data_IF_348591104434
#
_entry.id   IF_348591104434
#
_cell.length_a   1.000
_cell.length_b   1.000
_cell.length_c   1.000
_cell.angle_alpha   90.00
_cell.angle_beta   90.00
_cell.angle_gamma   90.00
#
_symmetry.space_group_name_H-M   'P 1'
#
loop_
_entity.id
_entity.type
_entity.pdbx_description
1 polymer ?
#
# COMPACT_ATOMS: atom_id res chain seq x y z
N UNK A 1 -42.37 3.87 -34.21
CA UNK A 1 -43.29 4.36 -33.48
C UNK A 1 -44.24 3.86 -32.50
N UNK A 2 -43.98 5.03 -31.14
CA UNK A 2 -44.74 4.84 -30.16
C UNK A 2 -44.28 3.99 -28.66
N UNK A 3 -43.82 4.18 -27.62
CA UNK A 3 -44.21 4.50 -26.76
C UNK A 3 -45.47 4.04 -26.09
N UNK A 4 -45.24 3.72 -24.73
CA UNK A 4 -45.45 4.62 -23.60
C UNK A 4 -45.39 3.38 -22.33
N UNK A 5 -44.92 3.82 -21.30
CA UNK A 5 -44.84 4.06 -19.82
C UNK A 5 -46.17 3.34 -19.11
N UNK A 6 -45.64 2.50 -17.62
CA UNK A 6 -45.99 2.99 -16.66
C UNK A 6 -45.78 1.78 -15.53
N UNK A 7 -45.28 1.77 -14.34
CA UNK A 7 -44.89 2.15 -13.14
C UNK A 7 -46.05 2.03 -11.87
N UNK A 8 -45.36 1.57 -10.87
CA UNK A 8 -45.63 1.68 -9.38
C UNK A 8 -44.85 0.61 -8.61
N UNK A 9 -43.89 0.64 -7.89
CA UNK A 9 -43.55 1.51 -6.87
C UNK A 9 -43.98 1.27 -5.44
N UNK A 10 -43.24 0.64 -4.45
CA UNK A 10 -42.75 0.74 -2.72
C UNK A 10 -41.66 -0.28 -2.34
N UNK A 11 -40.76 0.93 -2.71
CA UNK A 11 -40.06 1.85 -1.42
C UNK A 11 -40.06 1.05 0.00
N UNK A 12 -38.66 1.36 0.25
CA UNK A 12 -38.17 1.63 1.88
C UNK A 12 -37.60 0.13 2.65
N UNK A 13 -36.78 0.11 3.13
CA UNK A 13 -36.39 0.23 4.22
C UNK A 13 -34.69 0.67 3.83
N UNK A 14 -34.53 1.98 4.45
CA UNK A 14 -33.47 2.12 4.37
C UNK A 14 -32.44 2.55 5.54
N UNK A 15 -31.17 2.57 5.65
CA UNK A 15 -30.52 2.54 6.80
C UNK A 15 -29.78 0.99 7.58
N UNK A 16 -28.76 0.86 8.04
CA UNK A 16 -27.53 1.59 8.36
C UNK A 16 -26.15 1.14 7.90
N UNK A 17 -25.51 2.17 7.42
CA UNK A 17 -23.89 1.72 7.58
C UNK A 17 -23.48 1.24 8.84
N UNK A 18 -23.59 0.33 9.16
CA UNK A 18 -23.04 0.14 10.38
C UNK A 18 -21.29 -0.01 9.79
N UNK A 19 -20.23 0.14 9.98
CA UNK A 19 -19.03 0.39 9.80
C UNK A 19 -18.91 -1.77 10.43
N UNK A 20 -19.41 -2.45 9.61
CA UNK A 20 -18.85 -4.20 9.90
C UNK A 20 -17.83 -4.14 10.53
N UNK A 21 -17.80 -4.15 12.36
CA UNK A 21 -16.86 -5.59 12.45
C UNK A 21 -16.22 -6.08 11.30
N UNK A 22 -15.01 -6.34 10.96
CA UNK A 22 -14.51 -7.63 10.13
C UNK A 22 -15.68 -8.82 11.14
N UNK A 23 -15.88 -9.87 9.86
CA UNK A 23 -16.83 -11.00 10.70
C UNK A 23 -15.30 -11.62 11.13
N UNK A 24 -15.68 -12.42 12.52
CA UNK A 24 -15.00 -13.27 13.01
C UNK A 24 -14.28 -14.09 12.16
N UNK A 25 -14.67 -14.70 11.37
CA UNK A 25 -13.85 -15.21 9.84
C UNK A 25 -12.93 -14.61 9.55
N UNK A 26 -13.14 -13.19 9.10
CA UNK A 26 -11.71 -12.77 8.14
C UNK A 26 -11.07 -12.29 9.62
N UNK A 27 -11.39 -11.83 10.37
CA UNK A 27 -10.24 -11.84 11.90
C UNK A 27 -9.38 -13.18 11.47
N UNK A 28 -10.02 -14.05 11.82
CA UNK A 28 -9.24 -15.57 11.84
C UNK A 28 -8.24 -15.55 10.36
N UNK A 29 -8.77 -15.27 9.59
CA UNK A 29 -7.59 -15.12 8.24
C UNK A 29 -7.08 -14.25 8.41
N UNK A 30 -6.94 -13.30 8.64
CA UNK A 30 -5.91 -12.48 9.12
C UNK A 30 -5.05 -13.00 10.20
N UNK A 31 -5.17 -13.22 11.40
CA UNK A 31 -4.42 -13.94 12.51
C UNK A 31 -3.32 -15.21 11.40
N UNK A 32 -4.21 -16.09 10.60
CA UNK A 32 -3.73 -17.32 10.26
C UNK A 32 -2.45 -16.91 9.07
N UNK A 33 -2.90 -15.56 8.51
CA UNK A 33 -1.76 -15.14 7.31
C UNK A 33 -0.51 -14.28 8.29
N UNK A 34 -0.92 -13.74 9.32
CA UNK A 34 0.10 -13.64 9.85
C UNK A 34 1.15 -14.75 10.77
N UNK A 35 0.34 -15.42 10.97
CA UNK A 35 1.24 -16.52 11.65
C UNK A 35 1.94 -17.93 10.70
N UNK A 36 1.37 -17.86 9.39
CA UNK A 36 2.31 -18.10 8.21
C UNK A 36 3.51 -17.37 8.25
N UNK A 37 3.19 -16.12 7.73
CA UNK A 37 4.49 -14.98 7.55
C UNK A 37 5.33 -15.24 9.21
N UNK A 38 4.95 -14.88 10.41
CA UNK A 38 6.27 -15.77 11.38
C UNK A 38 6.73 -16.60 11.27
N UNK A 39 5.96 -17.67 11.11
CA UNK A 39 6.59 -18.93 10.59
C UNK A 39 7.70 -19.16 9.80
N UNK A 40 7.16 -18.47 8.43
CA UNK A 40 8.39 -17.95 7.37
C UNK A 40 9.89 -17.09 7.70
N UNK A 41 9.44 -15.84 8.15
CA UNK A 41 10.20 -15.55 8.76
C UNK A 41 11.46 -16.35 9.77
N UNK A 42 11.22 -16.66 11.04
CA UNK A 42 11.65 -17.43 11.67
C UNK A 42 12.38 -18.47 11.14
N UNK A 43 11.71 -19.30 9.83
CA UNK A 43 12.41 -19.97 9.49
C UNK A 43 13.44 -20.17 8.11
N UNK A 44 13.95 -18.55 7.61
CA UNK A 44 14.39 -17.69 6.93
C UNK A 44 15.75 -17.49 7.97
N UNK A 45 15.09 -16.76 9.18
CA UNK A 45 16.08 -16.30 10.34
C UNK A 45 17.01 -17.63 10.67
N UNK A 46 16.30 -18.68 10.48
CA UNK A 46 17.03 -20.12 10.92
C UNK A 46 17.84 -20.81 10.34
N UNK A 47 17.64 -20.57 8.93
CA UNK A 47 18.15 -20.92 7.13
C UNK A 47 19.57 -19.68 7.63
N UNK A 48 19.57 -18.59 7.89
CA UNK A 48 20.28 -17.61 7.91
C UNK A 48 21.29 -18.17 9.07
N UNK A 49 21.41 -18.22 10.37
CA UNK A 49 21.60 -18.62 11.35
C UNK A 49 22.65 -19.78 11.27
N UNK A 50 22.26 -20.62 10.53
CA UNK A 50 23.03 -22.09 9.85
C UNK A 50 23.92 -21.50 9.17
N UNK A 51 24.38 -20.37 9.06
CA UNK A 51 25.93 -20.17 8.24
C UNK A 51 27.09 -19.05 9.05
N UNK A 52 26.32 -18.76 10.24
CA UNK A 52 27.27 -18.59 11.39
C UNK A 52 28.16 -19.17 11.97
N UNK A 53 28.83 -18.45 12.10
CA UNK A 53 30.19 -19.44 13.34
C UNK A 53 29.70 -20.26 14.05
N UNK A 54 30.85 -21.15 14.83
CA UNK A 54 30.08 -22.19 16.42
C UNK A 54 30.67 -21.25 17.56
N UNK A 55 30.01 -19.87 17.47
CA UNK A 55 29.89 -19.24 18.93
C UNK A 55 29.15 -19.58 19.64
N UNK A 56 29.20 -19.35 21.18
CA UNK A 56 27.76 -19.58 21.93
C UNK A 56 26.56 -18.86 21.64
N UNK A 57 26.75 -17.64 21.49
CA UNK A 57 26.06 -16.53 20.69
C UNK A 57 25.40 -16.91 19.39
N UNK A 58 25.97 -17.69 18.49
CA UNK A 58 25.57 -17.97 17.49
C UNK A 58 24.65 -19.16 17.44
N UNK A 59 24.87 -20.09 18.20
CA UNK A 59 23.93 -21.50 19.01
C UNK A 59 22.70 -21.06 19.66
N UNK A 60 22.66 -20.09 20.88
CA UNK A 60 21.33 -19.59 21.48
C UNK A 60 20.99 -18.52 20.16
N UNK A 61 21.37 -17.79 19.25
CA UNK A 61 20.11 -17.22 17.85
C UNK A 61 19.64 -18.63 17.42
N UNK A 62 20.19 -19.48 16.96
CA UNK A 62 19.49 -20.74 16.37
C UNK A 62 18.42 -21.09 17.28
N UNK A 63 18.63 -21.41 18.57
CA UNK A 63 17.65 -22.33 19.49
C UNK A 63 16.55 -21.42 19.65
N UNK A 64 16.71 -19.87 19.67
CA UNK A 64 15.77 -19.04 19.64
C UNK A 64 14.92 -18.69 18.62
N UNK A 65 15.37 -18.59 17.29
CA UNK A 65 14.70 -18.56 16.00
C UNK A 65 13.86 -19.94 15.50
N UNK A 66 14.38 -21.14 16.27
CA UNK A 66 14.17 -22.58 15.60
C UNK A 66 12.47 -22.39 16.60
N UNK A 67 12.80 -22.04 18.19
CA UNK A 67 11.53 -22.58 18.95
C UNK A 67 10.59 -21.33 18.70
N UNK A 68 10.99 -20.13 17.85
CA UNK A 68 10.12 -19.39 17.34
C UNK A 68 9.24 -19.45 16.31
N UNK A 69 9.86 -20.53 15.17
CA UNK A 69 9.23 -21.11 14.42
C UNK A 69 8.33 -22.19 14.84
N UNK A 70 8.75 -23.09 15.55
CA UNK A 70 7.96 -23.91 15.96
C UNK A 70 6.77 -23.72 16.49
N UNK A 71 6.48 -22.70 17.51
CA UNK A 71 5.35 -21.61 18.03
C UNK A 71 4.63 -21.35 16.94
N UNK A 72 5.25 -20.58 16.05
CA UNK A 72 4.49 -20.29 15.13
C UNK A 72 3.94 -21.10 13.64
N UNK A 73 4.39 -22.35 13.64
CA UNK A 73 4.21 -23.24 12.74
C UNK A 73 3.10 -23.93 13.92
N UNK A 74 3.17 -24.08 14.74
CA UNK A 74 1.47 -24.32 15.92
C UNK A 74 0.59 -23.80 15.92
N UNK A 75 0.77 -22.25 15.91
CA UNK A 75 -0.33 -21.45 15.41
C UNK A 75 -1.20 -21.52 14.56
N UNK A 76 -0.42 -21.23 13.64
CA UNK A 76 -0.73 -21.72 12.15
C UNK A 76 -1.76 -22.88 11.81
N UNK A 77 -1.40 -23.94 12.32
CA UNK A 77 -2.47 -24.96 12.22
C UNK A 77 -3.52 -24.80 13.34
N UNK A 78 -2.96 -23.88 14.20
CA UNK A 78 -4.29 -23.98 15.13
C UNK A 78 -5.74 -23.02 14.69
N UNK A 79 -5.00 -21.94 13.79
CA UNK A 79 -5.76 -21.05 13.22
C UNK A 79 -6.52 -21.66 12.13
N UNK A 80 -5.54 -22.50 10.97
CA UNK A 80 -6.39 -22.96 9.69
C UNK A 80 -7.52 -24.25 10.67
N UNK A 81 -7.33 -24.88 11.23
CA UNK A 81 -8.73 -25.42 12.07
C UNK A 81 -9.86 -24.84 12.94
N UNK A 82 -9.40 -23.73 13.13
CA UNK A 82 -10.24 -23.05 13.56
C UNK A 82 -11.34 -22.33 12.39
N UNK A 83 -10.85 -22.20 11.09
CA UNK A 83 -11.24 -21.37 9.72
C UNK A 83 -11.75 -22.29 9.16
N UNK A 84 -11.05 -23.47 8.94
CA UNK A 84 -11.96 -24.75 8.47
C UNK A 84 -13.50 -24.99 9.08
N UNK A 85 -13.38 -25.33 10.55
CA UNK A 85 -14.19 -25.01 11.70
C UNK A 85 -16.16 -24.46 11.69
N UNK A 86 -14.84 -23.00 11.49
CA UNK A 86 -16.10 -21.79 11.30
C UNK A 86 -16.94 -21.82 9.63
N UNK A 87 -16.10 -22.02 8.60
CA UNK A 87 -16.13 -22.09 7.49
C UNK A 87 -17.48 -23.09 7.21
N UNK A 88 -17.29 -24.19 7.77
CA UNK A 88 -18.33 -25.61 7.61
C UNK A 88 -19.64 -25.31 8.60
N UNK A 89 -19.55 -24.19 9.55
CA UNK A 89 -20.22 -24.08 10.37
C UNK A 89 -21.22 -22.84 9.78
N UNK A 90 -20.71 -22.06 8.93
CA UNK A 90 -21.38 -21.00 7.93
C UNK A 90 -21.88 -22.12 6.75
N UNK A 91 -21.35 -22.83 6.15
CA UNK A 91 -22.12 -23.44 5.28
C UNK A 91 -23.32 -24.47 5.55
N UNK A 92 -23.27 -24.81 7.16
CA UNK A 92 -24.29 -25.49 7.25
C UNK A 92 -25.81 -24.78 8.06
N UNK A 93 -25.49 -23.43 8.19
CA UNK A 93 -26.31 -22.69 8.38
C UNK A 93 -27.15 -21.94 7.23
N UNK A 94 -26.24 -22.08 6.21
CA UNK A 94 -26.59 -21.29 4.50
C UNK A 94 -26.98 -22.29 4.07
N UNK A 95 -26.56 -23.65 4.39
CA UNK A 95 -27.38 -24.59 3.77
C UNK A 95 -28.97 -25.12 4.03
N UNK A 96 -29.09 -24.98 5.61
CA UNK A 96 -30.66 -24.83 5.95
C UNK A 96 -31.48 -24.02 4.94
N UNK A 97 -30.68 -22.77 4.80
CA UNK A 97 -31.80 -21.71 3.94
C UNK A 97 -31.59 -21.41 2.20
N UNK A 98 -31.20 -22.19 1.47
CA UNK A 98 -31.48 -22.14 -0.13
C UNK A 98 -30.91 -23.85 -0.51
N UNK A 99 -32.36 -24.60 -0.49
CA UNK A 99 -31.99 -25.39 -2.24
C UNK A 99 -31.72 -25.08 -3.21
N UNK A 100 -31.04 -25.51 -4.47
CA UNK A 100 -30.60 -25.74 -5.28
C UNK A 100 -29.85 -24.41 -6.12
N UNK A 101 -28.90 -24.93 -6.69
CA UNK A 101 -28.19 -24.93 -8.06
C UNK A 101 -26.74 -25.05 -8.28
N UNK A 102 -25.89 -25.66 -8.95
CA UNK A 102 -25.41 -26.50 -9.19
C UNK A 102 -23.82 -25.71 -9.51
N UNK A 103 -22.50 -26.01 -9.15
CA UNK A 103 -21.30 -25.64 -9.45
C UNK A 103 -20.64 -26.02 -11.14
N UNK A 104 -19.64 -25.05 -11.39
CA UNK A 104 -18.19 -25.81 -12.40
C UNK A 104 -17.59 -24.59 -12.74
N UNK A 105 -16.54 -24.43 -12.78
CA UNK A 105 -15.14 -25.26 -12.80
C UNK A 105 -14.49 -24.83 -13.30
N UNK A 106 -12.95 -24.77 -12.62
CA UNK A 106 -11.54 -23.93 -12.93
C UNK A 106 -11.27 -24.34 -14.48
N UNK A 107 -10.26 -23.47 -14.67
CA UNK A 107 -9.24 -23.96 -15.63
C UNK A 107 -8.28 -23.11 -15.44
N UNK A 108 -6.88 -23.30 -15.46
CA UNK A 108 -5.09 -22.63 -15.47
C UNK A 108 -4.65 -22.29 -16.74
N UNK A 109 -4.08 -21.62 -16.97
CA UNK A 109 -3.15 -21.80 -18.20
C UNK A 109 -1.88 -20.55 -17.46
N UNK A 110 -0.99 -20.92 -18.25
CA UNK A 110 0.24 -20.11 -17.82
C UNK A 110 1.33 -19.41 -18.33
N UNK A 111 2.48 -19.08 -17.90
CA UNK A 111 2.94 -17.88 -17.87
C UNK A 111 3.93 -17.91 -19.08
N UNK A 112 4.93 -16.50 -20.27
CA UNK A 112 5.97 -17.05 -20.73
C UNK A 112 7.13 -16.07 -20.21
N UNK A 113 8.47 -16.09 -20.21
CA UNK A 113 9.41 -15.35 -19.91
C UNK A 113 10.21 -14.97 -21.32
N UNK A 114 10.33 -13.64 -21.26
CA UNK A 114 11.63 -12.88 -22.20
C UNK A 114 12.24 -12.39 -20.85
N UNK A 115 13.61 -11.87 -21.22
CA UNK A 115 14.58 -11.29 -20.66
C UNK A 115 15.12 -10.30 -21.98
N UNK A 116 15.26 -9.20 -20.80
CA UNK A 116 16.31 -7.99 -21.62
C UNK A 116 17.44 -7.79 -21.36
N UNK A 117 18.15 -7.47 -22.56
CA UNK A 117 19.94 -6.87 -22.65
C UNK A 117 20.36 -5.64 -22.18
N UNK A 118 21.17 -4.89 -21.33
CA UNK A 118 21.39 -3.76 -21.07
C UNK A 118 22.66 -2.87 -21.94
N UNK A 119 22.43 -2.06 -22.40
CA UNK A 119 23.36 -1.17 -22.61
C UNK A 119 24.10 0.12 -21.64
N UNK A 120 24.66 0.15 -21.93
CA UNK A 120 25.58 1.60 -20.49
C UNK A 120 25.91 2.40 -21.77
N UNK A 121 25.74 3.89 -22.00
CA UNK A 121 26.13 5.12 -22.16
C UNK A 121 26.90 5.69 -21.61
N UNK A 122 28.12 6.30 -21.81
CA UNK A 122 28.65 7.03 -21.06
C UNK A 122 28.48 9.07 -20.73
N UNK A 123 29.18 9.38 -19.35
CA UNK A 123 28.71 10.32 -19.03
C UNK A 123 28.99 11.85 -20.07
N UNK A 124 28.48 12.69 -19.61
CA UNK A 124 28.37 14.31 -20.33
C UNK A 124 28.02 15.18 -19.28
N UNK A 125 29.45 16.52 -18.99
CA UNK A 125 29.08 17.41 -18.41
C UNK A 125 27.44 17.72 -17.66
N UNK A 126 27.94 17.74 -16.31
CA UNK A 126 26.98 18.55 -15.14
C UNK A 126 26.38 19.93 -15.28
N UNK A 127 24.89 20.20 -16.41
CA UNK A 127 24.05 20.69 -16.28
C UNK A 127 23.41 20.23 -14.83
N UNK A 128 22.62 20.92 -13.74
CA UNK A 128 22.30 20.71 -12.37
C UNK A 128 20.93 19.44 -13.14
N UNK A 129 21.26 19.09 -12.92
CA UNK A 129 20.33 17.21 -13.37
C UNK A 129 18.91 17.73 -12.68
N UNK A 130 18.09 17.51 -13.86
CA UNK A 130 16.46 17.89 -13.74
C UNK A 130 15.76 16.35 -12.72
N UNK A 131 16.77 15.62 -12.48
CA UNK A 131 16.07 14.28 -11.14
C UNK A 131 16.54 15.04 -9.88
N UNK A 132 17.77 16.13 -9.52
CA UNK A 132 18.07 16.28 -8.34
C UNK A 132 16.96 17.51 -7.66
N UNK A 133 15.86 17.00 -6.73
CA UNK A 133 15.42 17.22 -6.05
C UNK A 133 15.79 17.17 -4.19
N UNK A 134 15.06 18.05 -3.24
CA UNK A 134 15.35 18.12 -2.21
C UNK A 134 13.88 17.74 -1.37
N UNK A 135 14.02 16.99 0.18
CA UNK A 135 13.33 17.61 1.09
C UNK A 135 13.58 18.44 1.88
N UNK A 136 12.88 19.36 2.51
CA UNK A 136 13.19 20.15 3.26
C UNK A 136 12.17 20.56 4.52
N UNK A 137 12.51 21.17 5.28
CA UNK A 137 11.69 22.16 6.39
C UNK A 137 12.10 23.75 6.22
N UNK A 138 13.50 24.06 5.79
CA UNK A 138 13.39 25.46 5.86
C UNK A 138 14.02 25.75 4.42
N UNK A 139 13.29 26.80 3.75
CA UNK A 139 13.18 26.57 1.96
C UNK A 139 15.04 27.58 2.11
N UNK A 140 15.16 28.34 2.95
CA UNK A 140 16.66 29.30 2.72
C UNK A 140 17.71 28.51 2.40
N UNK A 141 17.73 27.03 3.15
CA UNK A 141 18.95 26.37 3.42
C UNK A 141 19.11 25.43 2.17
N UNK A 142 18.02 25.65 1.00
CA UNK A 142 17.55 25.41 -0.44
C UNK A 142 18.43 25.95 -1.43
N UNK A 143 18.86 26.98 -0.89
CA UNK A 143 19.09 28.12 -2.40
C UNK A 143 20.35 27.60 -3.46
N UNK A 144 21.07 27.26 -2.16
CA UNK A 144 22.58 26.46 -3.29
C UNK A 144 22.91 25.07 -3.38
N UNK A 145 21.66 24.59 -3.65
CA UNK A 145 21.36 22.74 -3.81
C UNK A 145 21.61 22.48 -5.28
N UNK A 146 21.47 23.72 -5.70
CA UNK A 146 21.37 23.39 -7.74
C UNK A 146 20.05 21.94 -7.79
N UNK A 147 18.85 22.68 -7.47
CA UNK A 147 18.16 21.44 -7.41
C UNK A 147 16.56 21.71 -8.71
N UNK A 148 16.22 20.66 -9.17
CA UNK A 148 14.99 21.14 -10.11
C UNK A 148 13.61 20.93 -9.41
N UNK A 149 13.17 20.07 -8.41
CA UNK A 149 12.12 20.27 -7.36
C UNK A 149 12.65 20.21 -6.17
N UNK A 150 11.26 20.36 -5.59
CA UNK A 150 11.62 20.03 -3.52
C UNK A 150 10.23 20.08 -3.17
N UNK A 151 10.43 18.91 -2.02
CA UNK A 151 8.98 19.12 -0.87
C UNK A 151 9.41 19.43 0.49
N UNK A 152 7.99 19.26 1.11
CA UNK A 152 9.09 19.66 2.35
C UNK A 152 7.35 18.92 3.69
N UNK A 153 6.90 17.64 3.27
CA UNK A 153 6.15 16.98 3.51
C UNK A 153 5.25 17.48 3.99
N UNK A 154 4.93 18.64 3.51
CA UNK A 154 3.28 19.59 3.56
C UNK A 154 2.43 19.55 2.56
N UNK A 155 1.74 20.35 2.29
CA UNK A 155 0.89 21.11 1.12
C UNK A 155 1.07 21.96 0.36
N UNK A 156 1.75 22.99 1.32
CA UNK A 156 2.08 23.96 1.00
C UNK A 156 3.89 24.60 1.32
N UNK A 157 4.41 25.33 0.12
CA UNK A 157 5.62 25.55 0.07
C UNK A 157 5.83 26.65 1.37
N UNK A 158 7.06 26.15 2.78
CA UNK A 158 7.29 27.28 3.54
C UNK A 158 8.35 27.55 3.03
N UNK A 159 7.94 29.18 3.05
CA UNK A 159 9.04 29.82 2.38
C UNK A 159 9.26 30.34 0.78
N UNK A 160 10.18 30.94 0.06
CA UNK A 160 10.50 30.81 -1.16
C UNK A 160 11.66 30.27 -1.37
N UNK A 161 11.27 29.46 -2.62
CA UNK A 161 12.49 28.57 -3.22
C UNK A 161 12.82 29.43 -4.37
N UNK A 162 14.04 28.72 -5.47
CA UNK A 162 14.32 30.06 -5.92
C UNK A 162 13.77 29.54 -7.44
N UNK A 163 13.69 30.73 -8.30
CA UNK A 163 13.35 30.54 -9.68
C UNK A 163 13.70 29.10 -10.38
N UNK A 164 12.35 28.65 -10.66
CA UNK A 164 12.76 27.29 -11.57
C UNK A 164 12.45 25.99 -10.93
N UNK A 165 12.44 26.30 -9.31
CA UNK A 165 12.21 25.04 -8.97
C UNK A 165 10.77 24.76 -8.69
N UNK A 166 10.43 23.60 -9.11
CA UNK A 166 9.29 22.94 -8.84
C UNK A 166 8.81 22.54 -7.28
N UNK A 167 7.56 23.11 -6.82
CA UNK A 167 7.49 22.61 -5.23
C UNK A 167 6.45 21.52 -5.56
N UNK A 168 6.43 20.02 -5.16
CA UNK A 168 5.59 19.26 -5.16
C UNK A 168 5.31 18.91 -3.67
N UNK A 169 3.59 18.93 -3.93
CA UNK A 169 3.28 18.88 -2.41
C UNK A 169 2.41 17.65 -2.18
N UNK A 170 2.48 17.16 -1.13
CA UNK A 170 2.23 16.09 -0.41
C UNK A 170 1.32 15.85 0.60
N UNK A 171 0.68 14.77 -0.30
CA UNK A 171 -1.02 14.14 0.73
C UNK A 171 -0.43 13.12 1.65
N UNK A 172 0.52 14.03 2.94
CA UNK A 172 0.92 12.81 4.15
C UNK A 172 0.29 11.92 4.38
N UNK A 173 -1.13 12.03 4.71
CA UNK A 173 -1.96 11.43 5.53
C UNK A 173 -3.55 11.98 5.28
N UNK A 174 -4.33 11.35 6.25
CA UNK A 174 -5.63 11.47 6.73
C UNK A 174 -6.20 13.25 7.20
N UNK A 175 -5.06 13.28 8.35
CA UNK A 175 -4.42 14.67 9.27
C UNK A 175 -4.96 15.97 8.18
N UNK A 176 -4.66 15.90 7.10
CA UNK A 176 -4.64 16.88 6.07
C UNK A 176 -5.86 16.73 4.85
N UNK A 177 -6.53 16.30 4.92
CA UNK A 177 -7.68 15.90 3.54
C UNK A 177 -8.52 17.26 3.58
N UNK A 178 -8.94 18.01 4.77
CA UNK A 178 -10.16 18.80 4.30
C UNK A 178 -9.30 19.79 3.42
N UNK A 179 -8.09 20.70 3.82
CA UNK A 179 -7.21 21.58 3.06
C UNK A 179 -6.59 20.87 1.35
N UNK A 180 -6.49 19.37 1.77
CA UNK A 180 -5.85 19.05 0.53
C UNK A 180 -6.39 19.23 -1.07
N UNK A 181 -7.25 18.85 -1.49
CA UNK A 181 -8.13 19.48 -2.95
C UNK A 181 -7.47 20.97 -3.03
N UNK A 182 -8.25 21.76 -1.90
CA UNK A 182 -7.64 23.06 -2.79
C UNK A 182 -5.98 23.63 -2.35
N UNK A 183 -5.41 23.51 -1.86
CA UNK A 183 -3.67 23.56 -1.92
C UNK A 183 -3.14 22.37 -3.32
N UNK A 184 -3.79 21.34 -3.63
CA UNK A 184 -2.66 20.49 -4.64
C UNK A 184 -3.33 21.30 -5.54
N UNK A 185 -4.76 21.67 -6.23
CA UNK A 185 -5.47 22.49 -7.50
C UNK A 185 -4.69 24.27 -7.54
N UNK A 186 -3.86 24.46 -6.48
CA UNK A 186 -3.25 25.50 -6.07
C UNK A 186 -1.82 25.39 -6.52
N UNK A 187 -1.41 24.05 -6.48
CA UNK A 187 0.04 24.08 -6.60
C UNK A 187 0.22 23.33 -8.04
N UNK A 188 -0.92 23.00 -8.35
CA UNK A 188 -0.85 22.88 -9.97
C UNK A 188 -1.35 24.07 -10.74
N UNK A 189 -2.16 24.97 -10.45
CA UNK A 189 -2.32 26.23 -11.20
C UNK A 189 -0.93 26.84 -11.25
N UNK A 190 -0.13 27.07 -9.91
CA UNK A 190 1.13 27.50 -10.05
C UNK A 190 2.49 26.94 -10.66
N UNK A 191 1.96 26.02 -11.16
CA UNK A 191 3.21 24.82 -12.30
C UNK A 191 3.71 23.53 -11.71
N UNK A 192 3.39 22.97 -10.44
CA UNK A 192 3.52 21.53 -10.25
C UNK A 192 3.03 20.52 -10.67
N UNK A 193 3.70 19.69 -11.30
CA UNK A 193 3.44 18.45 -12.36
C UNK A 193 3.20 17.39 -11.80
N UNK A 194 3.46 17.43 -10.27
CA UNK A 194 3.26 16.41 -9.56
C UNK A 194 2.96 16.12 -8.32
N UNK A 195 2.40 15.37 -7.70
CA UNK A 195 1.72 15.17 -5.94
C UNK A 195 2.14 14.15 -5.38
N UNK A 196 2.56 14.26 -4.88
CA UNK A 196 3.15 12.63 -3.77
C UNK A 196 1.85 12.47 -2.85
N UNK A 197 1.58 11.00 -2.67
CA UNK A 197 0.76 10.49 -1.68
C UNK A 197 1.35 10.32 -0.66
N UNK A 198 0.45 9.46 0.45
CA UNK A 198 0.99 9.27 1.37
C UNK A 198 2.22 9.05 2.12
N UNK A 199 2.67 9.53 3.41
CA UNK A 199 4.63 9.31 3.94
C UNK A 199 4.57 8.38 4.64
N UNK A 200 4.99 7.38 4.65
CA UNK A 200 5.35 6.21 5.48
C UNK A 200 3.96 5.50 5.94
N UNK A 201 3.08 4.91 5.33
CA UNK A 201 1.76 4.88 5.53
C UNK A 201 1.78 3.46 6.33
N UNK A 202 2.96 2.77 6.17
CA UNK A 202 3.48 1.27 6.58
C UNK A 202 4.15 1.17 8.01
N UNK A 203 4.46 2.89 8.74
CA UNK A 203 4.97 3.08 9.64
C UNK A 203 4.33 3.87 10.91
N UNK A 204 3.93 3.07 11.71
CA UNK A 204 3.59 3.76 13.42
C UNK A 204 3.56 4.71 13.71
N UNK A 205 4.41 5.32 13.13
CA UNK A 205 4.61 6.68 13.80
C UNK A 205 4.48 8.29 12.80
N UNK A 206 4.43 7.38 11.86
CA UNK A 206 4.08 8.40 10.18
C UNK A 206 2.09 8.22 10.30
N UNK A 207 2.22 8.18 9.05
CA UNK A 207 0.84 8.46 8.14
C UNK A 207 -0.23 7.67 8.98
N UNK A 208 0.51 5.86 9.38
CA UNK A 208 -0.05 4.68 9.73
C UNK A 208 -1.45 4.26 9.51
N UNK A 209 -1.19 3.96 8.23
CA UNK A 209 -2.14 3.26 7.32
C UNK A 209 -2.33 2.20 7.16
N UNK A 210 -3.57 1.17 7.75
CA UNK A 210 -3.64 -0.25 6.76
C UNK A 210 -3.87 0.37 5.37
N UNK A 211 -3.68 -0.97 4.74
CA UNK A 211 -4.21 -1.15 3.15
C UNK A 211 -5.86 -0.71 2.83
N UNK A 212 -6.91 -1.13 3.53
CA UNK A 212 -7.98 -0.52 3.17
C UNK A 212 -7.92 1.21 3.56
N UNK A 213 -7.51 1.51 4.38
CA UNK A 213 -7.57 3.10 4.69
C UNK A 213 -6.57 3.93 3.70
N UNK A 214 -5.45 3.24 3.07
CA UNK A 214 -4.41 3.53 2.07
C UNK A 214 -5.44 3.75 0.81
N UNK A 215 -6.16 2.62 0.03
CA UNK A 215 -6.89 2.43 -0.66
C UNK A 215 -7.91 3.78 -0.65
N UNK A 216 -8.88 3.96 0.23
CA UNK A 216 -9.62 4.99 0.49
C UNK A 216 -9.23 6.39 0.97
N UNK A 217 -8.11 6.81 1.56
CA UNK A 217 -7.56 7.81 1.09
C UNK A 217 -6.94 8.11 0.01
N UNK A 218 -6.52 7.50 -0.90
CA UNK A 218 -5.59 7.68 -2.49
C UNK A 218 -7.19 7.66 -3.41
N UNK A 219 -8.41 6.70 -3.10
CA UNK A 219 -9.56 7.10 -4.19
C UNK A 219 -10.33 8.62 -3.60
N UNK A 220 -10.24 9.32 -2.26
CA UNK A 220 -10.82 10.28 -2.19
C UNK A 220 -9.63 11.46 -2.34
N UNK A 221 -8.01 11.06 -2.50
CA UNK A 221 -7.25 12.96 -2.04
C UNK A 221 -7.10 12.60 -3.43
N UNK A 222 -6.66 11.62 -3.99
CA UNK A 222 -4.92 11.24 -5.13
C UNK A 222 -5.92 11.37 -6.16
N UNK A 223 -6.97 10.28 -6.56
CA UNK A 223 -7.64 9.64 -7.24
C UNK A 223 -8.34 10.77 -8.80
N UNK A 224 -8.92 12.14 -7.69
CA UNK A 224 -9.13 13.14 -7.97
C UNK A 224 -8.36 14.09 -9.29
N UNK A 225 -7.21 13.87 -8.99
CA UNK A 225 -6.30 14.42 -9.79
C UNK A 225 -5.30 13.87 -10.76
N UNK A 226 -5.94 12.39 -10.90
CA UNK A 226 -5.89 11.82 -12.18
C UNK A 226 -5.79 12.12 -13.22
N UNK A 227 -4.61 12.37 -14.57
CA UNK A 227 -4.79 12.99 -15.71
C UNK A 227 -4.80 14.97 -15.49
N UNK A 228 -4.70 15.32 -14.46
CA UNK A 228 -4.54 16.75 -14.02
C UNK A 228 -2.98 16.73 -13.84
N UNK A 229 -2.16 15.83 -12.87
CA UNK A 229 -0.86 15.97 -12.66
C UNK A 229 -0.45 14.48 -12.38
N UNK A 230 1.15 14.12 -12.38
CA UNK A 230 1.39 12.88 -12.48
C UNK A 230 1.33 12.48 -10.75
N UNK A 231 0.87 11.38 -10.57
CA UNK A 231 0.61 10.99 -8.60
C UNK A 231 1.80 10.29 -8.63
N UNK A 232 2.12 10.48 -7.55
CA UNK A 232 3.64 9.76 -7.00
C UNK A 232 2.78 8.76 -6.27
N UNK A 233 3.46 7.17 -6.03
CA UNK A 233 2.38 6.69 -5.04
C UNK A 233 2.79 7.43 -3.48
N UNK A 234 2.26 6.19 -2.39
CA UNK A 234 2.33 6.34 -1.47
C UNK A 234 4.14 5.67 -0.83
N UNK A 235 4.96 6.75 -0.49
CA UNK A 235 6.46 7.05 0.11
C UNK A 235 6.73 6.09 1.38
N UNK A 236 6.57 4.85 1.02
CA UNK A 236 7.25 3.39 2.33
C UNK A 236 8.44 3.54 2.68
N UNK A 237 8.30 2.81 3.79
CA UNK A 237 9.89 2.81 4.42
C UNK A 237 10.47 1.92 3.57
N UNK A 238 11.56 1.29 4.52
CA UNK A 238 12.88 0.61 3.58
C UNK A 238 12.43 -0.91 4.37
N UNK A 239 11.29 -0.98 5.23
CA UNK A 239 11.47 -1.93 6.23
C UNK A 239 10.49 -3.26 5.11
N UNK A 240 11.27 -4.47 5.88
CA UNK A 240 10.45 -6.04 5.35
C UNK A 240 9.20 -5.76 5.02
N UNK A 241 8.35 -6.55 4.47
CA UNK A 241 7.04 -7.25 4.20
C UNK A 241 6.61 -7.95 5.97
N UNK A 242 5.22 -6.63 6.19
CA UNK A 242 4.18 -6.25 5.67
C UNK A 242 4.48 -4.54 5.60
N UNK A 243 6.03 -4.12 5.78
CA UNK A 243 6.07 -2.82 5.57
C UNK A 243 6.98 -2.63 3.98
N UNK A 244 7.51 -1.02 3.60
CA UNK A 244 8.18 -1.11 2.26
C UNK A 244 7.33 -1.97 1.69
N UNK A 245 8.26 -1.96 0.18
CA UNK A 245 7.94 -2.66 -0.94
C UNK A 245 6.45 -3.71 -0.68
N UNK A 246 6.46 -4.45 0.11
CA UNK A 246 5.28 -5.42 0.45
C UNK A 246 4.02 -4.58 0.59
N UNK A 247 4.37 -3.57 1.55
CA UNK A 247 3.15 -2.38 1.79
C UNK A 247 2.18 -2.08 0.09
N UNK A 248 3.34 -1.68 -0.69
CA UNK A 248 3.15 -1.59 -1.82
C UNK A 248 2.88 -2.34 -3.23
N UNK A 249 3.03 -4.05 -2.76
CA UNK A 249 2.23 -4.84 -3.15
C UNK A 249 1.19 -5.23 -3.18
N UNK A 250 0.57 -5.31 -1.53
CA UNK A 250 -0.64 -5.13 -0.87
C UNK A 250 -1.60 -4.12 -1.33
N UNK A 251 -1.23 -2.46 -1.52
CA UNK A 251 -1.50 -1.58 -2.31
C UNK A 251 -2.14 -1.51 -3.42
N UNK A 252 -1.56 -2.38 -4.37
CA UNK A 252 -1.64 -2.75 -5.68
C UNK A 252 -2.55 -4.08 -5.48
N UNK A 253 -2.24 -4.69 -5.13
CA UNK A 253 -3.70 -5.90 -4.66
C UNK A 253 -4.90 -5.76 -4.61
N UNK A 254 -5.04 -4.72 -3.33
CA UNK A 254 -6.27 -4.03 -2.89
C UNK A 254 -6.38 -3.23 -4.05
N UNK A 255 -6.31 -2.74 -4.84
CA UNK A 255 -6.45 -1.46 -5.77
C UNK A 255 -5.82 -1.48 -6.95
N UNK A 256 -6.43 -2.05 -8.12
CA UNK A 256 -5.61 -2.38 -9.59
C UNK A 256 -6.10 -1.01 -9.76
N UNK A 257 -6.99 0.06 -9.47
CA UNK A 257 -7.06 0.90 -10.40
C UNK A 257 -6.52 2.21 -10.30
N UNK A 258 -6.22 1.95 -8.17
CA UNK A 258 -5.43 3.20 -7.89
C UNK A 258 -4.27 2.83 -8.26
N UNK A 259 -3.51 1.66 -8.43
CA UNK A 259 -2.21 1.30 -8.90
C UNK A 259 -2.21 1.91 -10.41
N UNK A 260 -3.01 1.84 -11.34
CA UNK A 260 -3.34 2.04 -12.35
C UNK A 260 -3.06 3.85 -12.63
N UNK A 261 -3.25 4.84 -11.58
CA UNK A 261 -3.34 6.27 -11.84
C UNK A 261 -1.76 6.59 -11.17
N UNK A 262 -1.06 5.81 -10.79
CA UNK A 262 0.14 6.12 -10.47
C UNK A 262 1.32 5.95 -11.44
N UNK A 263 1.91 7.29 -11.76
CA UNK A 263 3.00 7.33 -12.62
C UNK A 263 4.11 7.18 -12.16
N UNK A 264 4.76 7.56 -11.11
CA UNK A 264 6.15 6.78 -10.41
C UNK A 264 6.04 6.22 -8.86
N UNK A 265 6.47 5.82 -8.67
CA UNK A 265 6.91 4.66 -7.02
C UNK A 265 7.79 5.49 -6.30
N UNK A 266 7.43 6.28 -5.22
CA UNK A 266 8.27 6.77 -4.40
C UNK A 266 8.54 6.00 -3.18
N UNK A 267 9.82 5.95 -2.59
CA UNK A 267 10.49 4.86 -1.72
C UNK A 267 11.29 5.82 -0.94
N UNK A 268 11.73 5.25 0.32
CA UNK A 268 12.61 5.84 1.38
C UNK A 268 14.12 4.75 1.40
#
# INVERSE_FOLDING_TARGET
MHYTTLASLVTFLSATATLAAPSRLDALKKEHSHAEYEASKAAALLARAKTYGNSAEAKHKREVFAEREKRWVKEEKRLEKEIQKRASTISRVVAGHRTTTTAAATKTSTATTSKSTTSTAPASTSTASSKKGVGYNTASYTSNLKISWAYNWGQTPDGTLNKGVEYVPMFWGPGGASTWSANAQKAISSGSTHLLGMNEPDLGSQSNLTIPQAVANWKANMSPFYGKAKLVSPAVTNGGYPMGVGYLQDFKGNCTQCWNEIDAVALH
#
